data_IF_236400508235
#
_entry.id   IF_236400508235
#
_cell.length_a   1.000
_cell.length_b   1.000
_cell.length_c   1.000
_cell.angle_alpha   90.00
_cell.angle_beta   90.00
_cell.angle_gamma   90.00
#
_symmetry.space_group_name_H-M   'P 1'
#
loop_
_entity.id
_entity.type
_entity.pdbx_description
1 polymer ?
#
# COMPACT_ATOMS: atom_id res chain seq x y z
N UNK A 1 25.77 -18.79 26.35
CA UNK A 1 26.21 -17.38 25.85
C UNK A 1 25.72 -16.15 26.86
N UNK A 2 26.44 -15.59 28.16
CA UNK A 2 25.83 -14.78 28.88
C UNK A 2 25.49 -13.57 27.73
N UNK A 3 24.11 -12.91 28.02
CA UNK A 3 23.99 -11.53 27.48
C UNK A 3 24.12 -10.69 28.58
N UNK A 4 24.49 -9.37 27.90
CA UNK A 4 24.91 -8.28 28.33
C UNK A 4 23.76 -7.56 28.83
N UNK A 5 22.58 -8.00 29.42
CA UNK A 5 21.36 -7.68 29.80
C UNK A 5 20.71 -8.86 29.95
N UNK A 6 19.04 -7.99 31.07
CA UNK A 6 18.73 -8.62 31.62
C UNK A 6 17.46 -9.29 30.66
N UNK A 7 16.77 -10.27 30.15
CA UNK A 7 15.94 -10.75 29.39
C UNK A 7 14.72 -10.75 29.62
N UNK A 8 14.51 -10.82 30.80
CA UNK A 8 13.39 -10.91 31.49
C UNK A 8 12.83 -9.20 32.12
N UNK A 9 14.06 -8.65 32.04
CA UNK A 9 13.68 -7.30 32.74
C UNK A 9 13.36 -6.59 31.55
N UNK A 10 14.17 -6.65 30.07
CA UNK A 10 13.52 -5.70 28.60
C UNK A 10 12.37 -6.64 28.54
N UNK A 11 11.74 -7.87 28.95
CA UNK A 11 10.17 -8.15 28.00
C UNK A 11 9.20 -7.57 29.18
N UNK A 12 9.65 -7.26 30.66
CA UNK A 12 8.50 -6.32 30.91
C UNK A 12 8.56 -5.24 30.84
N UNK A 13 9.94 -4.57 30.65
CA UNK A 13 9.40 -3.48 29.96
C UNK A 13 9.06 -2.79 28.71
N UNK A 14 9.09 -3.66 27.97
CA UNK A 14 8.40 -4.54 26.16
C UNK A 14 6.84 -4.29 26.43
N UNK A 15 6.60 -4.83 27.62
CA UNK A 15 5.36 -4.93 28.33
C UNK A 15 4.47 -3.87 28.33
N UNK A 16 4.92 -3.20 29.73
CA UNK A 16 4.95 -1.93 30.25
C UNK A 16 4.30 -1.37 29.11
N UNK A 17 5.51 -0.59 27.74
CA UNK A 17 4.93 0.13 26.92
C UNK A 17 4.19 -0.35 25.97
N UNK A 18 3.69 -1.62 25.74
CA UNK A 18 2.68 -1.87 25.10
C UNK A 18 1.30 -1.62 25.22
N UNK A 19 1.65 -1.75 26.89
CA UNK A 19 -0.18 -2.21 27.63
C UNK A 19 -0.62 -0.25 27.61
N UNK A 20 0.34 0.52 27.81
CA UNK A 20 -0.18 2.06 27.44
C UNK A 20 -0.55 2.50 26.52
N UNK A 21 -0.24 1.66 25.47
CA UNK A 21 -0.92 2.04 24.02
C UNK A 21 -1.72 0.81 23.43
N UNK A 22 -2.60 0.26 24.09
CA UNK A 22 -3.34 -0.82 23.77
C UNK A 22 -4.76 0.07 24.51
N UNK A 23 -5.54 0.32 22.66
CA UNK A 23 -6.94 0.45 23.10
C UNK A 23 -8.34 -0.33 22.58
N UNK A 24 -8.81 -0.20 23.20
CA UNK A 24 -10.41 -1.15 23.13
C UNK A 24 -10.85 -1.25 21.86
N UNK A 25 -11.00 0.19 21.35
CA UNK A 25 -11.22 0.73 19.82
C UNK A 25 -10.32 0.11 18.78
N UNK A 26 -9.16 0.07 18.88
CA UNK A 26 -8.62 -0.62 17.78
C UNK A 26 -7.92 0.00 16.40
N UNK A 27 -8.36 -0.22 15.78
CA UNK A 27 -8.12 0.31 14.35
C UNK A 27 -9.29 1.13 14.00
N UNK A 28 -9.95 1.12 15.00
CA UNK A 28 -11.55 2.24 14.99
C UNK A 28 -11.13 3.38 15.32
N UNK A 29 -9.83 3.57 16.28
CA UNK A 29 -9.89 4.96 16.78
C UNK A 29 -8.92 5.75 15.21
N UNK A 30 -9.03 5.25 14.39
CA UNK A 30 -8.22 6.75 13.22
C UNK A 30 -9.72 6.52 12.22
N UNK A 31 -9.79 8.11 11.63
CA UNK A 31 -10.88 8.44 10.80
C UNK A 31 -10.45 8.00 9.35
N UNK A 32 -11.40 7.69 8.91
CA UNK A 32 -11.50 7.87 7.62
C UNK A 32 -11.12 9.27 6.51
N UNK A 33 -10.76 9.24 5.59
CA UNK A 33 -10.00 10.17 4.69
C UNK A 33 -11.35 10.43 4.10
N UNK A 34 -12.70 11.01 4.61
CA UNK A 34 -13.56 11.28 3.71
C UNK A 34 -14.67 12.69 4.12
N UNK A 35 -15.57 13.04 3.26
CA UNK A 35 -15.76 14.36 3.41
C UNK A 35 -14.86 15.53 3.34
N UNK A 36 -15.13 16.21 4.50
CA UNK A 36 -14.12 17.66 4.30
C UNK A 36 -12.41 17.15 4.30
N UNK A 37 -12.36 15.81 4.27
CA UNK A 37 -10.98 15.41 4.43
C UNK A 37 -10.46 14.48 3.24
N UNK A 38 -11.12 14.46 2.31
CA UNK A 38 -11.08 13.78 1.24
C UNK A 38 -10.16 14.02 0.52
N UNK A 39 -9.61 15.58 0.31
CA UNK A 39 -8.82 16.14 -0.41
C UNK A 39 -7.25 15.54 -0.50
N UNK A 40 -7.04 14.88 1.23
CA UNK A 40 -6.04 14.51 1.49
C UNK A 40 -5.55 13.46 0.76
N UNK A 41 -6.41 12.77 -0.20
CA UNK A 41 -6.03 11.36 -0.87
C UNK A 41 -6.13 11.49 -2.04
N UNK A 42 -6.01 12.70 -2.70
CA UNK A 42 -6.03 12.87 -4.20
C UNK A 42 -4.70 13.17 -4.63
N UNK A 43 -4.41 13.16 -5.74
CA UNK A 43 -2.76 12.91 -6.12
C UNK A 43 -2.47 14.55 -6.52
N UNK A 44 -1.44 14.88 -5.18
CA UNK A 44 -0.78 16.06 -5.61
C UNK A 44 0.54 16.42 -6.72
N UNK A 45 0.71 15.14 -6.99
CA UNK A 45 2.20 15.38 -8.09
C UNK A 45 1.40 14.96 -9.75
N UNK A 46 0.18 14.88 -10.45
CA UNK A 46 -0.04 14.79 -11.45
C UNK A 46 -1.73 15.70 -11.53
N UNK A 47 -1.94 16.63 -12.82
CA UNK A 47 -2.87 17.13 -13.49
C UNK A 47 -4.11 15.60 -13.56
N UNK A 48 -5.13 15.51 -13.23
CA UNK A 48 -5.93 14.39 -13.88
C UNK A 48 -5.76 14.23 -15.29
N UNK A 49 -5.41 12.86 -15.97
CA UNK A 49 -5.64 12.40 -16.90
C UNK A 49 -6.90 12.47 -17.81
N UNK A 50 -7.33 13.18 -18.94
CA UNK A 50 -9.00 13.02 -19.58
C UNK A 50 -8.19 11.80 -20.75
N UNK A 51 -9.35 10.60 -20.84
CA UNK A 51 -9.30 9.83 -21.68
C UNK A 51 -10.39 8.68 -21.27
N UNK A 52 -10.62 8.09 -22.44
CA UNK A 52 -12.02 7.73 -23.13
C UNK A 52 -12.07 6.37 -22.16
N UNK A 53 -12.78 6.05 -21.53
CA UNK A 53 -12.85 4.84 -20.56
C UNK A 53 -12.48 3.51 -21.43
N UNK A 54 -12.02 2.32 -20.89
CA UNK A 54 -11.66 1.59 -21.34
C UNK A 54 -12.68 0.31 -21.13
N UNK A 55 -13.65 -0.55 -21.87
CA UNK A 55 -14.45 -1.30 -21.61
C UNK A 55 -14.25 -2.72 -22.54
N UNK A 56 -13.15 -3.09 -22.38
CA UNK A 56 -12.52 -4.30 -23.05
C UNK A 56 -11.81 -5.65 -22.39
N UNK A 57 -12.23 -6.60 -22.41
CA UNK A 57 -11.54 -8.41 -22.09
C UNK A 57 -9.95 -7.76 -21.68
N UNK A 58 -9.02 -8.33 -20.37
CA UNK A 58 -8.21 -8.71 -20.64
C UNK A 58 -7.41 -10.10 -19.79
N UNK A 59 -6.98 -10.59 -20.59
CA UNK A 59 -6.61 -12.02 -19.53
C UNK A 59 -5.89 -12.28 -18.26
N UNK A 60 -5.24 -10.95 -17.62
CA UNK A 60 -5.08 -10.82 -16.61
C UNK A 60 -5.23 -9.11 -16.39
N UNK A 61 -5.65 -9.00 -15.05
CA UNK A 61 -5.85 -6.89 -14.59
C UNK A 61 -4.48 -7.28 -13.47
N UNK A 62 -3.46 -6.62 -13.14
CA UNK A 62 -2.91 -6.05 -11.76
C UNK A 62 -3.70 -4.96 -11.44
N UNK A 63 -3.66 -4.92 -10.15
CA UNK A 63 -4.32 -3.36 -9.43
C UNK A 63 -2.44 -3.21 -8.58
N UNK A 64 -2.36 -1.87 -8.77
CA UNK A 64 -1.24 -1.45 -8.43
C UNK A 64 -0.12 -1.01 -9.31
N UNK A 65 0.38 0.12 -9.47
CA UNK A 65 1.33 0.56 -10.09
C UNK A 65 3.30 0.86 -9.99
N UNK A 66 3.12 -0.21 -8.62
CA UNK A 66 4.54 -0.13 -7.74
C UNK A 66 4.98 -1.31 -8.09
N UNK A 67 6.44 -1.15 -7.80
CA UNK A 67 7.40 -2.48 -7.92
C UNK A 67 6.53 -3.99 -7.85
N UNK A 68 5.84 -4.37 -7.26
CA UNK A 68 4.96 -5.75 -6.86
C UNK A 68 4.42 -6.01 -8.17
N UNK A 69 3.61 -4.80 -8.62
CA UNK A 69 2.38 -5.00 -10.05
C UNK A 69 3.65 -5.19 -11.18
N UNK A 70 4.45 -3.82 -11.27
CA UNK A 70 5.65 -4.01 -12.35
C UNK A 70 6.21 -5.55 -12.59
N UNK A 71 6.66 -5.86 -11.29
CA UNK A 71 7.16 -7.35 -11.11
C UNK A 71 6.22 -8.45 -12.04
N UNK A 72 5.39 -8.42 -11.35
CA UNK A 72 4.42 -9.12 -11.55
C UNK A 72 3.91 -8.98 -13.25
N UNK A 73 3.53 -7.92 -13.18
CA UNK A 73 3.70 -7.57 -15.00
C UNK A 73 4.86 -8.64 -15.93
N UNK A 74 5.66 -7.87 -15.39
CA UNK A 74 7.18 -8.48 -15.54
C UNK A 74 7.67 -9.73 -16.13
N UNK A 75 7.06 -10.55 -15.18
CA UNK A 75 7.04 -12.10 -14.73
C UNK A 75 5.95 -12.55 -15.77
N UNK A 76 4.63 -12.30 -15.72
CA UNK A 76 3.63 -12.75 -16.86
C UNK A 76 4.36 -12.67 -18.25
N UNK A 77 4.27 -11.35 -18.49
CA UNK A 77 5.23 -11.41 -20.20
C UNK A 77 6.21 -11.84 -20.28
N UNK A 78 7.09 -12.30 -18.89
CA UNK A 78 8.31 -13.73 -19.68
C UNK A 78 7.63 -15.00 -19.76
N UNK A 79 6.66 -15.03 -19.03
CA UNK A 79 6.19 -16.48 -19.03
C UNK A 79 4.42 -16.61 -20.35
N UNK A 80 5.30 -15.49 -21.38
CA UNK A 80 3.87 -15.43 -22.23
C UNK A 80 2.68 -15.34 -22.57
N UNK A 81 1.89 -14.38 -21.48
CA UNK A 81 0.97 -14.21 -21.13
C UNK A 81 0.97 -12.38 -22.11
N UNK A 82 0.18 -12.45 -22.79
CA UNK A 82 0.52 -10.73 -23.84
C UNK A 82 -1.07 -9.80 -23.47
N UNK A 83 -2.25 -10.51 -23.05
CA UNK A 83 -3.19 -9.29 -22.64
C UNK A 83 -3.22 -9.31 -21.36
N UNK A 84 -2.74 -8.20 -20.88
CA UNK A 84 -2.21 -7.53 -19.42
C UNK A 84 -2.76 -6.03 -19.51
N UNK A 85 -3.16 -5.73 -18.35
CA UNK A 85 -3.28 -4.24 -17.73
C UNK A 85 -3.05 -4.33 -16.51
N UNK A 86 -2.26 -3.13 -16.00
CA UNK A 86 -2.04 -2.79 -14.94
C UNK A 86 -2.98 -1.36 -14.88
N UNK A 87 -3.20 -1.70 -13.71
CA UNK A 87 -4.30 -0.09 -13.00
C UNK A 87 -3.98 0.28 -11.95
N UNK A 88 -3.61 1.89 -11.93
CA UNK A 88 -2.65 2.75 -10.87
C UNK A 88 -3.51 3.65 -10.58
N UNK A 89 -3.98 4.46 -9.48
CA UNK A 89 -4.51 5.42 -8.80
C UNK A 89 -3.86 6.74 -8.82
N UNK A 90 -2.55 6.44 -8.56
CA UNK A 90 -1.52 7.27 -9.03
C UNK A 90 -1.24 7.73 -10.58
N UNK A 91 -1.20 9.01 -11.07
CA UNK A 91 -0.78 9.63 -12.34
C UNK A 91 0.17 8.82 -12.70
N UNK A 92 1.18 8.44 -12.08
CA UNK A 92 2.53 7.49 -12.75
C UNK A 92 2.85 6.27 -12.09
N UNK A 93 3.60 5.39 -12.29
CA UNK A 93 3.92 4.14 -11.61
C UNK A 93 5.12 4.77 -10.73
N UNK A 94 5.19 3.44 -9.71
CA UNK A 94 5.51 3.66 -8.27
C UNK A 94 5.45 3.43 -7.53
N UNK A 95 3.87 3.04 -7.58
CA UNK A 95 3.43 3.15 -6.40
C UNK A 95 3.85 3.75 -4.65
N UNK A 96 4.59 3.52 -3.04
CA UNK A 96 4.33 3.67 -2.57
C UNK A 96 5.73 5.33 -3.23
N UNK A 97 6.45 5.04 -3.84
CA UNK A 97 7.62 5.97 -4.45
C UNK A 97 7.31 7.04 -5.29
N UNK A 98 6.03 6.64 -6.19
CA UNK A 98 5.27 7.65 -6.29
C UNK A 98 4.47 8.66 -5.86
N UNK A 99 3.55 8.31 -4.80
CA UNK A 99 2.76 8.95 -3.57
C UNK A 99 4.12 9.46 -2.45
#
# INVERSE_FOLDING_TARGET
MELAFDPAALAEKYRQERDKRLREDGSAQYREITGQFAHFIDDPYAEPISREPLADEVEVVIIGGGFGGLLAGARLREAGVKSLRIIEKGGDFGGTWYW
#
